data_IF_813710314021
#
_entry.id   IF_813710314021
#
_cell.length_a   1.000
_cell.length_b   1.000
_cell.length_c   1.000
_cell.angle_alpha   90.00
_cell.angle_beta   90.00
_cell.angle_gamma   90.00
#
_symmetry.space_group_name_H-M   'P 1'
#
loop_
_entity.id
_entity.type
_entity.pdbx_description
1 polymer ?
#
# COMPACT_ATOMS: atom_id res chain seq x y z
N UNK A 1 -47.62 -47.21 0.78
CA UNK A 1 -48.49 -46.27 1.19
C UNK A 1 -48.53 -44.91 -0.13
N UNK A 2 -49.17 -44.86 -1.31
CA UNK A 2 -48.78 -43.95 -2.42
C UNK A 2 -50.09 -42.62 -2.07
N UNK A 3 -50.33 -41.55 -2.23
CA UNK A 3 -51.19 -40.97 -1.96
C UNK A 3 -51.06 -39.99 -3.89
N UNK A 4 -51.82 -40.06 -4.50
CA UNK A 4 -51.84 -39.44 -5.67
C UNK A 4 -53.34 -38.07 -5.22
N UNK A 5 -53.15 -37.35 -6.30
CA UNK A 5 -54.35 -36.78 -6.91
C UNK A 5 -53.96 -34.97 -5.74
N UNK A 6 -54.66 -33.92 -6.65
CA UNK A 6 -55.09 -33.73 -7.73
C UNK A 6 -54.87 -32.28 -8.32
N UNK A 7 -54.43 -32.16 -9.55
CA UNK A 7 -54.79 -30.72 -10.39
C UNK A 7 -56.00 -30.38 -10.53
N UNK A 8 -56.38 -28.93 -9.84
CA UNK A 8 -57.56 -28.13 -10.26
C UNK A 8 -56.99 -26.99 -11.01
N UNK A 9 -57.40 -26.92 -12.89
CA UNK A 9 -57.68 -25.74 -13.19
C UNK A 9 -58.59 -24.85 -12.96
N UNK A 10 -58.35 -23.68 -12.62
CA UNK A 10 -59.30 -22.91 -13.14
C UNK A 10 -59.33 -21.42 -14.01
N UNK A 11 -60.20 -21.51 -14.85
CA UNK A 11 -59.94 -20.92 -16.29
C UNK A 11 -59.50 -19.39 -16.27
N UNK A 12 -58.63 -19.02 -17.29
CA UNK A 12 -58.47 -17.69 -17.93
C UNK A 12 -59.12 -16.55 -18.16
N UNK A 13 -59.71 -15.63 -17.34
CA UNK A 13 -60.50 -14.42 -18.78
C UNK A 13 -59.45 -13.39 -18.05
N UNK A 14 -59.60 -12.57 -19.65
CA UNK A 14 -58.84 -11.88 -20.59
C UNK A 14 -58.81 -10.39 -20.41
N UNK A 15 -57.35 -9.85 -21.16
CA UNK A 15 -57.92 -8.58 -21.33
C UNK A 15 -57.94 -7.83 -20.71
N UNK A 16 -56.82 -6.90 -20.71
CA UNK A 16 -56.40 -5.28 -20.04
C UNK A 16 -54.88 -5.04 -19.95
N UNK A 17 -54.72 -5.01 -21.07
CA UNK A 17 -53.19 -4.13 -21.22
C UNK A 17 -53.89 -2.84 -21.62
N UNK A 18 -54.06 -1.73 -20.65
CA UNK A 18 -53.89 -0.45 -20.59
C UNK A 18 -53.06 0.41 -20.72
N UNK A 19 -52.14 0.78 -21.61
CA UNK A 19 -51.09 1.64 -22.19
C UNK A 19 -51.70 2.27 -21.15
N UNK A 20 -50.92 2.58 -19.58
CA UNK A 20 -50.71 3.85 -19.00
C UNK A 20 -48.72 4.29 -19.51
N UNK A 21 -48.83 5.16 -20.11
CA UNK A 21 -47.95 6.34 -20.32
C UNK A 21 -47.36 6.76 -19.58
N UNK A 22 -46.09 6.38 -18.94
CA UNK A 22 -45.45 7.03 -17.33
C UNK A 22 -45.03 8.12 -18.23
N UNK A 23 -46.07 9.27 -17.71
CA UNK A 23 -45.24 10.48 -17.59
C UNK A 23 -44.22 10.02 -16.43
N UNK A 24 -42.84 10.50 -16.89
CA UNK A 24 -41.96 10.24 -16.19
C UNK A 24 -41.61 11.36 -15.39
N UNK A 25 -42.52 11.57 -14.39
CA UNK A 25 -42.44 12.93 -13.36
C UNK A 25 -41.26 12.99 -12.82
N UNK A 26 -40.02 12.96 -13.08
CA UNK A 26 -39.10 13.53 -12.75
C UNK A 26 -38.87 13.39 -10.95
N UNK A 27 -38.61 12.38 -10.18
CA UNK A 27 -38.22 13.17 -8.82
C UNK A 27 -36.70 13.47 -8.65
N UNK A 28 -37.08 14.91 -8.08
CA UNK A 28 -35.93 15.84 -8.03
C UNK A 28 -34.82 14.85 -6.94
N UNK A 29 -33.93 14.70 -7.90
CA UNK A 29 -32.29 14.19 -7.26
C UNK A 29 -31.64 15.00 -5.69
N UNK A 30 -31.06 14.68 -5.27
CA UNK A 30 -30.39 15.24 -4.10
C UNK A 30 -29.59 15.80 -4.65
N UNK A 31 -29.65 17.09 -4.23
CA UNK A 31 -29.01 18.58 -5.18
C UNK A 31 -27.25 18.37 -4.81
N UNK A 32 -26.41 18.73 -5.43
CA UNK A 32 -25.77 18.80 -5.19
C UNK A 32 -24.81 19.48 -3.48
N UNK A 33 -25.05 18.65 -2.72
CA UNK A 33 -23.97 18.92 -1.40
C UNK A 33 -22.56 19.75 -2.04
N UNK A 34 -22.63 21.18 -1.08
CA UNK A 34 -21.67 21.78 -0.53
C UNK A 34 -20.44 21.02 -0.81
N UNK A 35 -19.64 21.07 -1.81
CA UNK A 35 -18.01 20.77 -1.60
C UNK A 35 -17.34 22.05 -2.08
N UNK A 36 -17.27 22.96 -0.94
CA UNK A 36 -16.85 24.55 -1.10
C UNK A 36 -15.39 24.55 -1.70
N UNK A 37 -14.42 24.92 -2.31
CA UNK A 37 -13.65 25.19 -2.86
C UNK A 37 -12.93 25.34 -1.61
N UNK A 38 -11.85 24.19 -1.18
CA UNK A 38 -10.60 24.26 -0.14
C UNK A 38 -10.32 22.90 0.39
N UNK A 39 -10.91 22.17 0.31
CA UNK A 39 -10.34 20.91 1.11
C UNK A 39 -9.75 19.68 0.04
N UNK A 40 -9.09 20.22 -1.28
CA UNK A 40 -8.07 19.70 -2.09
C UNK A 40 -6.80 20.27 -1.99
N UNK A 41 -6.13 21.06 -0.67
CA UNK A 41 -5.02 21.42 -1.20
C UNK A 41 -4.46 21.59 0.11
N UNK A 42 -3.93 20.59 0.58
CA UNK A 42 -2.29 20.10 1.41
C UNK A 42 -1.66 19.45 1.14
N UNK A 43 -0.40 19.92 1.14
CA UNK A 43 0.53 19.23 0.54
C UNK A 43 0.77 17.56 0.90
N UNK A 44 0.51 16.68 -0.14
CA UNK A 44 0.70 15.43 -0.65
C UNK A 44 0.43 14.21 -0.30
N UNK A 45 0.20 14.39 0.93
CA UNK A 45 -0.20 12.62 1.13
C UNK A 45 -1.16 11.74 0.23
N UNK A 46 -1.81 11.99 -0.17
CA UNK A 46 -2.31 11.21 -1.62
C UNK A 46 -1.85 12.03 -3.16
N UNK A 47 -0.74 11.67 -3.34
CA UNK A 47 -0.52 12.01 -4.82
C UNK A 47 -0.53 10.32 -5.72
N UNK A 48 -1.41 11.12 -6.63
CA UNK A 48 -0.84 9.63 -7.91
C UNK A 48 0.28 8.32 -7.83
N UNK A 49 0.98 8.15 -6.90
CA UNK A 49 1.83 7.51 -6.73
C UNK A 49 1.25 5.75 -5.86
N UNK A 50 0.37 6.54 -5.25
CA UNK A 50 -0.05 5.38 -4.39
C UNK A 50 -0.55 3.86 -5.35
N UNK A 51 -1.61 3.95 -6.55
CA UNK A 51 -1.88 3.19 -7.26
C UNK A 51 -1.25 2.66 -8.10
N UNK A 52 -0.60 3.12 -8.98
CA UNK A 52 0.57 2.80 -9.84
C UNK A 52 1.84 2.33 -9.82
N UNK A 53 2.51 2.30 -8.86
CA UNK A 53 4.13 2.04 -8.35
C UNK A 53 4.15 0.93 -7.53
N UNK A 54 4.21 -0.41 -7.19
CA UNK A 54 4.19 -1.32 -5.89
C UNK A 54 5.63 -1.79 -6.39
N UNK A 55 6.08 -1.90 -5.40
CA UNK A 55 7.79 -1.82 -4.74
C UNK A 55 8.87 -0.97 -5.50
N UNK A 56 9.96 -1.68 -6.18
CA UNK A 56 11.27 -0.65 -6.40
C UNK A 56 10.69 0.91 -6.80
N UNK A 57 9.08 0.66 -7.33
CA UNK A 57 8.94 1.90 -8.62
C UNK A 57 8.44 3.04 -7.67
N UNK A 58 8.29 2.65 -6.28
CA UNK A 58 7.78 3.87 -5.33
C UNK A 58 8.79 4.56 -5.01
N UNK A 59 10.08 3.87 -5.10
CA UNK A 59 11.18 4.36 -4.78
C UNK A 59 12.23 5.62 -5.84
N UNK A 60 10.82 5.46 -6.68
CA UNK A 60 11.11 6.60 -8.04
C UNK A 60 10.30 7.69 -7.69
N UNK A 61 9.52 7.91 -6.81
CA UNK A 61 9.18 8.97 -6.24
C UNK A 61 10.10 10.08 -5.44
N UNK A 62 10.14 11.50 -6.06
CA UNK A 62 10.86 12.42 -5.08
C UNK A 62 10.40 12.26 -3.23
N UNK A 63 9.98 11.89 -3.42
CA UNK A 63 8.98 11.52 -1.82
C UNK A 63 9.66 10.59 -1.51
N UNK A 64 10.33 10.12 -1.97
CA UNK A 64 10.94 8.25 -0.85
C UNK A 64 11.72 8.50 0.12
N UNK A 65 12.76 9.53 -0.17
CA UNK A 65 13.07 9.54 1.33
C UNK A 65 12.60 10.58 2.48
N UNK A 66 11.43 11.15 2.17
CA UNK A 66 10.75 11.62 3.39
C UNK A 66 9.69 10.86 3.63
N UNK A 67 9.62 9.85 3.03
CA UNK A 67 8.37 8.27 3.34
C UNK A 67 9.69 7.58 4.57
N UNK A 68 10.46 6.87 3.67
CA UNK A 68 12.24 6.66 5.17
C UNK A 68 12.51 7.47 5.77
N UNK A 69 12.54 8.34 6.31
CA UNK A 69 12.30 9.23 7.71
C UNK A 69 11.00 9.24 8.43
N UNK A 70 10.21 9.22 7.56
CA UNK A 70 8.56 9.29 8.49
C UNK A 70 8.25 7.31 9.23
N UNK A 71 8.48 6.67 8.01
CA UNK A 71 8.87 5.20 8.78
C UNK A 71 9.80 4.95 10.15
N UNK A 72 11.38 5.78 9.47
CA UNK A 72 11.84 5.68 11.27
C UNK A 72 11.16 6.28 12.33
N UNK A 73 10.78 7.34 12.31
CA UNK A 73 9.98 8.16 13.09
C UNK A 73 8.82 7.08 14.05
N UNK A 74 8.00 6.56 12.94
CA UNK A 74 6.97 5.71 13.11
C UNK A 74 8.04 4.68 14.09
N UNK A 75 8.69 4.25 13.80
CA UNK A 75 9.57 2.63 14.46
C UNK A 75 9.70 3.53 15.83
N UNK A 76 10.36 4.74 16.44
CA UNK A 76 10.53 5.17 17.56
C UNK A 76 9.07 5.32 18.27
N UNK A 77 8.41 5.87 17.95
CA UNK A 77 6.60 5.86 18.74
C UNK A 77 6.18 4.42 19.05
N UNK A 78 6.77 3.32 18.10
CA UNK A 78 5.72 1.88 18.38
C UNK A 78 6.92 1.41 19.46
N UNK A 79 8.21 1.34 19.80
CA UNK A 79 8.83 0.84 20.47
C UNK A 79 9.39 1.68 21.76
N UNK A 80 8.24 2.61 21.76
CA UNK A 80 8.72 3.70 22.58
C UNK A 80 10.50 4.20 23.45
N UNK A 81 10.71 4.95 22.20
CA UNK A 81 12.23 5.01 22.13
C UNK A 81 13.17 5.66 23.34
N UNK A 82 13.45 5.38 23.86
CA UNK A 82 14.45 5.93 25.04
C UNK A 82 15.34 6.76 25.23
N UNK A 83 15.80 7.76 25.90
CA UNK A 83 17.07 8.21 25.62
C UNK A 83 18.16 7.80 25.59
N UNK A 84 18.80 7.06 26.21
CA UNK A 84 19.56 6.11 26.09
C UNK A 84 19.69 5.29 24.56
N UNK A 85 18.62 5.07 24.08
CA UNK A 85 18.81 4.50 22.13
C UNK A 85 18.58 5.34 21.07
N UNK A 86 18.22 6.49 21.54
CA UNK A 86 17.71 8.02 20.29
C UNK A 86 19.46 7.74 19.56
N UNK A 87 21.00 7.64 19.89
CA UNK A 87 22.09 7.59 19.42
C UNK A 87 21.75 6.74 18.79
N UNK A 88 21.63 4.91 18.35
CA UNK A 88 21.97 4.11 18.02
C UNK A 88 20.66 4.21 16.74
N UNK A 89 19.46 4.73 17.54
CA UNK A 89 18.19 5.20 16.64
C UNK A 89 18.62 5.88 15.29
N UNK A 90 19.01 6.96 16.24
CA UNK A 90 19.30 8.32 14.65
C UNK A 90 20.51 8.06 13.74
N UNK A 91 21.43 6.89 13.85
CA UNK A 91 22.33 5.96 12.81
C UNK A 91 21.18 5.43 12.24
N UNK A 92 20.23 4.63 12.48
CA UNK A 92 19.46 3.64 12.13
C UNK A 92 18.60 4.57 11.17
N UNK A 93 18.01 5.81 11.27
CA UNK A 93 17.22 6.80 10.97
C UNK A 93 17.91 7.38 9.28
N UNK A 94 19.36 7.49 9.83
CA UNK A 94 20.23 7.78 8.81
C UNK A 94 20.19 7.23 7.82
N UNK A 95 21.08 6.10 7.73
CA UNK A 95 20.71 4.99 7.09
C UNK A 95 19.79 4.56 6.34
N UNK A 96 18.59 4.67 6.99
CA UNK A 96 17.23 4.73 6.07
C UNK A 96 17.10 4.98 5.03
N UNK A 97 17.43 6.32 5.16
CA UNK A 97 17.19 7.59 4.53
C UNK A 97 17.81 7.18 3.14
N UNK A 98 19.43 6.94 3.54
CA UNK A 98 20.54 7.10 2.48
C UNK A 98 20.34 5.72 1.85
N UNK A 99 19.64 4.61 2.27
CA UNK A 99 18.75 3.78 1.49
C UNK A 99 18.00 4.12 0.48
N UNK A 100 16.91 4.52 1.02
CA UNK A 100 16.00 5.49 -0.06
C UNK A 100 16.78 5.98 -1.04
N UNK A 101 17.69 7.39 -0.76
CA UNK A 101 18.51 7.97 -1.83
C UNK A 101 19.01 6.92 -2.92
N UNK A 102 19.48 6.00 -2.56
CA UNK A 102 20.48 4.93 -3.37
C UNK A 102 19.47 4.02 -4.14
N UNK A 103 18.77 3.89 -3.75
CA UNK A 103 16.94 3.65 -4.66
C UNK A 103 16.71 4.17 -5.51
N UNK A 104 16.50 5.30 -5.15
CA UNK A 104 15.38 6.58 -6.18
C UNK A 104 16.94 6.94 -7.02
N UNK A 105 18.20 7.03 -6.79
CA UNK A 105 19.37 7.34 -7.65
C UNK A 105 19.02 6.20 -8.82
N UNK A 106 18.83 5.06 -8.67
CA UNK A 106 18.61 4.06 -10.01
C UNK A 106 17.68 3.78 -10.66
N UNK A 107 16.87 5.08 -10.23
CA UNK A 107 15.60 5.03 -11.00
C UNK A 107 16.10 5.21 -12.67
N UNK A 108 15.47 4.53 -13.29
CA UNK A 108 16.31 5.04 -15.13
C UNK A 108 14.68 5.76 -15.25
N UNK A 109 15.07 6.52 -15.85
CA UNK A 109 14.29 7.63 -16.74
C UNK A 109 13.71 6.99 -18.02
N UNK A 110 14.64 6.18 -18.80
CA UNK A 110 14.15 5.51 -20.31
C UNK A 110 14.67 4.19 -20.06
N UNK A 111 13.10 3.76 -20.69
CA UNK A 111 13.32 2.32 -21.03
C UNK A 111 13.29 1.76 -22.02
N UNK A 112 14.33 0.81 -21.84
CA UNK A 112 15.77 -0.20 -22.58
C UNK A 112 14.37 -0.26 -23.79
N UNK A 113 14.53 -0.32 -25.18
CA UNK A 113 13.59 -0.87 -26.49
C UNK A 113 14.38 -2.71 -26.46
N UNK A 114 15.27 -2.78 -26.33
CA UNK A 114 15.36 -4.27 -26.68
C UNK A 114 15.29 -4.87 -25.61
N UNK A 115 14.87 -6.73 -25.33
CA UNK A 115 14.64 -7.80 -24.41
C UNK A 115 15.86 -7.20 -23.85
N UNK A 116 17.29 -7.40 -24.19
CA UNK A 116 18.92 -7.20 -23.40
C UNK A 116 18.71 -6.58 -22.52
N UNK A 117 18.35 -4.80 -23.08
CA UNK A 117 18.57 -3.50 -22.34
C UNK A 117 17.43 -3.89 -21.13
N UNK A 118 16.54 -4.42 -21.24
CA UNK A 118 15.53 -4.63 -19.88
C UNK A 118 16.10 -5.32 -18.66
N UNK A 119 16.92 -6.43 -19.73
CA UNK A 119 17.10 -7.93 -18.49
C UNK A 119 18.34 -6.91 -18.20
N UNK A 120 19.39 -6.22 -18.52
CA UNK A 120 20.40 -5.22 -17.82
C UNK A 120 20.22 -4.45 -16.89
N UNK A 121 18.96 -3.96 -16.96
CA UNK A 121 18.12 -3.13 -16.38
C UNK A 121 17.62 -3.32 -15.28
N UNK A 122 17.04 -4.82 -15.00
CA UNK A 122 16.79 -5.73 -14.14
C UNK A 122 17.96 -5.73 -12.72
N UNK A 123 18.89 -6.06 -13.57
CA UNK A 123 20.11 -6.54 -13.18
C UNK A 123 20.56 -5.41 -12.09
N UNK A 124 20.60 -4.13 -12.45
CA UNK A 124 21.10 -3.21 -11.99
C UNK A 124 19.96 -2.58 -10.62
N UNK A 125 18.78 -2.78 -10.97
CA UNK A 125 17.92 -2.68 -9.94
C UNK A 125 18.18 -3.81 -8.83
N UNK A 126 18.09 -4.84 -8.75
CA UNK A 126 18.56 -5.80 -7.75
C UNK A 126 19.90 -5.23 -7.25
N UNK A 127 20.69 -4.95 -8.10
CA UNK A 127 22.44 -4.85 -7.10
C UNK A 127 21.91 -3.42 -6.21
N UNK A 128 21.58 -2.46 -6.89
CA UNK A 128 21.44 -1.64 -5.98
C UNK A 128 20.07 -1.76 -4.64
N UNK A 129 18.96 -2.49 -4.98
CA UNK A 129 18.55 -3.07 -3.48
C UNK A 129 19.23 -3.99 -3.09
N UNK A 130 20.38 -4.84 -3.19
CA UNK A 130 21.34 -5.26 -2.16
C UNK A 130 22.37 -3.86 -1.53
N UNK A 131 22.19 -3.15 -2.57
CA UNK A 131 23.26 -1.99 -1.92
C UNK A 131 22.54 -1.27 -0.70
N UNK A 132 21.14 -1.10 -1.30
CA UNK A 132 20.05 -0.13 0.13
C UNK A 132 20.05 -0.97 1.13
N UNK A 133 20.01 -2.32 1.18
CA UNK A 133 19.84 -3.40 2.47
C UNK A 133 21.55 -3.50 3.10
N UNK A 134 22.44 -3.67 2.15
CA UNK A 134 23.91 -3.63 2.92
C UNK A 134 23.83 -2.07 3.53
N UNK A 135 23.91 -1.08 3.26
CA UNK A 135 23.84 0.25 3.62
C UNK A 135 22.37 0.42 5.20
N UNK A 136 21.46 -0.41 5.18
CA UNK A 136 20.34 0.18 6.16
C UNK A 136 20.96 -1.41 7.69
N UNK A 137 21.27 -2.16 6.67
CA UNK A 137 21.51 -3.64 7.84
C UNK A 137 22.20 -3.14 9.08
N UNK A 138 23.92 -3.35 8.99
CA UNK A 138 24.40 -2.72 10.03
C UNK A 138 23.85 -1.63 11.19
N UNK A 139 23.46 -0.73 10.85
CA UNK A 139 22.65 -0.08 11.51
C UNK A 139 21.53 -0.02 12.73
N UNK A 140 20.45 -0.90 11.68
CA UNK A 140 19.66 -1.57 12.60
C UNK A 140 19.64 -3.02 13.45
N UNK A 141 21.24 -3.62 12.53
CA UNK A 141 21.41 -4.55 13.90
C UNK A 141 22.44 -3.98 15.32
N UNK A 142 23.02 -2.82 15.16
CA UNK A 142 23.26 -1.56 16.49
C UNK A 142 22.20 -1.59 16.91
N UNK A 143 21.15 -0.95 16.53
CA UNK A 143 19.85 -0.30 17.07
C UNK A 143 19.36 -1.66 17.59
N UNK A 144 19.06 -1.93 17.05
CA UNK A 144 18.52 -3.39 17.38
C UNK A 144 18.86 -4.28 19.07
N UNK A 145 19.99 -4.48 18.53
CA UNK A 145 21.22 -4.77 20.21
C UNK A 145 20.53 -3.47 21.13
N UNK A 146 20.42 -2.71 21.04
CA UNK A 146 19.67 -1.43 22.39
C UNK A 146 18.30 -1.88 22.91
N UNK A 147 17.47 -2.67 21.94
CA UNK A 147 16.14 -3.04 22.30
C UNK A 147 16.06 -4.00 23.57
N UNK A 148 15.27 -3.46 24.50
CA UNK A 148 14.65 -4.99 25.58
C UNK A 148 13.59 -5.81 24.70
N UNK A 149 13.38 -6.67 24.97
CA UNK A 149 12.93 -7.91 24.20
C UNK A 149 11.55 -7.53 24.40
N UNK A 150 10.46 -6.65 25.10
CA UNK A 150 9.65 -5.72 24.80
C UNK A 150 9.79 -5.16 24.26
N UNK A 151 10.58 -3.77 23.48
CA UNK A 151 10.40 -3.57 22.34
C UNK A 151 10.38 -4.19 20.95
N UNK A 152 11.57 -5.20 21.15
CA UNK A 152 11.88 -6.12 19.87
C UNK A 152 10.80 -7.23 19.48
N UNK A 153 9.67 -7.29 20.91
CA UNK A 153 8.20 -8.36 20.26
C UNK A 153 8.01 -7.22 19.61
N UNK A 154 7.38 -5.79 19.94
CA UNK A 154 6.65 -5.04 19.45
C UNK A 154 7.24 -4.86 17.92
N UNK A 155 8.32 -5.06 17.47
CA UNK A 155 9.23 -4.31 16.48
C UNK A 155 8.48 -5.18 15.55
N UNK A 156 9.21 -6.65 15.89
CA UNK A 156 8.87 -8.05 15.24
C UNK A 156 7.25 -8.39 14.87
N UNK A 157 6.58 -7.91 15.61
CA UNK A 157 4.98 -8.40 15.45
C UNK A 157 4.22 -7.09 13.90
N UNK A 158 4.83 -6.35 14.30
CA UNK A 158 4.20 -5.19 12.81
C UNK A 158 5.17 -5.80 11.83
N UNK A 159 5.80 -6.22 11.79
CA UNK A 159 6.20 -7.27 10.34
C UNK A 159 5.58 -8.60 10.44
N UNK A 160 4.99 -9.06 11.08
CA UNK A 160 4.23 -10.13 11.45
C UNK A 160 2.69 -9.76 10.24
N UNK A 161 2.02 -8.70 10.16
CA UNK A 161 0.80 -8.75 9.46
C UNK A 161 0.89 -8.68 8.18
N UNK A 162 1.86 -8.72 7.65
CA UNK A 162 2.14 -8.15 5.97
C UNK A 162 2.06 -9.75 5.30
N UNK A 163 1.37 -10.38 4.11
CA UNK A 163 1.36 -11.05 3.01
C UNK A 163 2.64 -11.58 2.75
N UNK A 164 3.59 -11.47 3.22
CA UNK A 164 5.18 -11.54 3.03
C UNK A 164 5.38 -13.03 3.70
N UNK A 165 4.89 -13.07 5.14
CA UNK A 165 5.59 -13.93 5.93
C UNK A 165 5.13 -15.44 5.53
N UNK A 166 4.13 -15.78 4.44
CA UNK A 166 3.35 -17.00 3.59
C UNK A 166 4.73 -17.44 2.63
N UNK A 167 5.50 -17.19 2.37
CA UNK A 167 6.28 -17.99 1.80
C UNK A 167 7.25 -18.57 2.27
N UNK A 168 7.25 -18.71 4.00
CA UNK A 168 8.04 -19.41 4.34
C UNK A 168 7.44 -20.73 4.80
N UNK A 169 6.57 -20.92 4.33
CA UNK A 169 5.42 -21.78 4.65
C UNK A 169 5.09 -23.03 3.55
N UNK A 170 5.77 -22.66 2.60
CA UNK A 170 5.46 -23.41 1.19
C UNK A 170 6.26 -24.12 0.27
N UNK A 171 7.89 -24.15 1.34
CA UNK A 171 8.96 -24.90 1.35
C UNK A 171 9.32 -25.86 2.48
#
# INVERSE_FOLDING_TARGET
MAARFGIVLVASAALGVSALLATAAAQPGPGPGFMGPGMMSGPGMMGSGMMGRRGFGAMCNPGATGFAEWRADRIAELVKLTDAQRGKFDEFKAASIKSAEVMRNACQTDVPETIVGRTEAMEKRMDTMLQAIRTMRPALEAFYATLSDEQKAKLNSNYGRGRFGRWRDRW
#
